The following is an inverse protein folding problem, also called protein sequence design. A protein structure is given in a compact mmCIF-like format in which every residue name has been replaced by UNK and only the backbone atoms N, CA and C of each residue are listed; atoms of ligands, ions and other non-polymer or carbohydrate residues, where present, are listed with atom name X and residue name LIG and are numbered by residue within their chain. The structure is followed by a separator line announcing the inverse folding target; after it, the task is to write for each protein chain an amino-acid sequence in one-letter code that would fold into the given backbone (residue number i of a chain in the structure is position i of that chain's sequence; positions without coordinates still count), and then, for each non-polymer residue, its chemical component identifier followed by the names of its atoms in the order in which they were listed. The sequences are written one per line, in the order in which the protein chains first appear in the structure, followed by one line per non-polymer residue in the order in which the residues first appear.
data_IF_722584016208
#
_entry.id   IF_722584016208
#
_cell.length_a   1.000
_cell.length_b   1.000
_cell.length_c   1.000
_cell.angle_alpha   90.00
_cell.angle_beta   90.00
_cell.angle_gamma   90.00
#
_symmetry.space_group_name_H-M   'P 1'
#
loop_
_entity.id
_entity.type
_entity.pdbx_description
1 polymer ?
#
# COMPACT_ATOMS: atom_id res chain seq x y z
N UNK A 1 26.94 -51.81 35.73
CA UNK A 1 27.52 -50.16 35.50
C UNK A 1 26.53 -49.32 35.68
N UNK A 2 26.90 -47.69 36.50
CA UNK A 2 26.43 -46.40 36.55
C UNK A 2 25.77 -46.24 35.10
N UNK A 3 24.46 -45.84 34.62
CA UNK A 3 24.37 -44.30 35.43
C UNK A 3 23.20 -43.30 34.85
N UNK A 4 22.86 -42.95 35.50
CA UNK A 4 21.71 -41.78 35.73
C UNK A 4 20.50 -41.81 35.16
N UNK A 5 19.52 -41.58 36.06
CA UNK A 5 18.03 -40.85 35.46
C UNK A 5 18.49 -39.31 34.71
N UNK A 6 17.43 -38.78 34.28
CA UNK A 6 17.16 -37.00 33.96
C UNK A 6 15.72 -37.23 33.53
N UNK A 7 15.17 -36.43 34.35
CA UNK A 7 13.79 -35.93 34.53
C UNK A 7 12.72 -35.52 33.67
N UNK A 8 11.49 -35.48 33.14
CA UNK A 8 10.64 -34.86 32.49
C UNK A 8 10.81 -33.16 32.15
N UNK A 9 10.35 -33.25 31.23
CA UNK A 9 9.90 -32.02 30.35
C UNK A 9 8.40 -32.39 29.80
N UNK A 10 7.17 -32.05 30.30
CA UNK A 10 6.06 -32.51 29.69
C UNK A 10 6.00 -31.17 28.31
N UNK A 11 5.41 -31.43 27.21
CA UNK A 11 4.58 -30.48 26.42
C UNK A 11 3.96 -29.79 26.94
N UNK A 12 3.77 -27.99 26.59
CA UNK A 12 3.12 -27.20 26.62
C UNK A 12 1.63 -26.97 26.36
N UNK A 13 0.72 -27.55 26.49
CA UNK A 13 -0.25 -27.11 25.91
C UNK A 13 -0.80 -26.04 25.91
N UNK A 14 -0.72 -25.22 24.97
CA UNK A 14 -1.34 -23.83 24.79
C UNK A 14 -3.14 -23.56 25.03
N UNK A 15 -3.69 -23.54 26.14
CA UNK A 15 -4.86 -22.91 26.01
C UNK A 15 -4.75 -21.91 25.51
N UNK A 16 -6.37 -21.45 25.35
CA UNK A 16 -6.91 -19.95 24.41
C UNK A 16 -7.03 -19.49 26.21
N UNK A 17 -6.67 -18.12 25.92
CA UNK A 17 -7.31 -16.83 26.94
C UNK A 17 -6.19 -15.68 27.20
N UNK A 18 -6.68 -15.07 26.91
CA UNK A 18 -5.96 -13.16 27.27
C UNK A 18 -5.26 -12.59 26.61
N UNK A 19 -6.51 -11.21 26.35
CA UNK A 19 -5.83 -10.00 25.64
C UNK A 19 -4.69 -9.64 26.72
N UNK A 20 -2.88 -9.44 25.67
CA UNK A 20 -2.06 -8.83 26.10
C UNK A 20 -1.36 -7.78 25.17
N UNK A 21 -1.19 -6.81 25.37
CA UNK A 21 -0.55 -5.65 24.58
C UNK A 21 0.71 -5.89 24.02
N UNK A 22 1.04 -5.80 22.94
CA UNK A 22 2.06 -5.56 22.00
C UNK A 22 2.75 -4.25 22.17
N UNK A 23 3.45 -4.26 23.59
CA UNK A 23 4.34 -2.93 23.69
C UNK A 23 5.85 -3.60 23.37
N UNK A 24 6.31 -3.00 22.79
CA UNK A 24 7.57 -3.31 22.10
C UNK A 24 8.43 -1.94 22.87
N UNK A 25 8.61 -2.75 24.31
CA UNK A 25 9.77 -2.05 25.45
C UNK A 25 11.35 -2.38 24.55
N UNK A 26 12.21 -1.28 24.09
CA UNK A 26 13.23 -1.44 23.71
C UNK A 26 14.40 -1.78 25.32
N UNK A 27 15.05 -2.74 25.05
CA UNK A 27 16.21 -3.16 26.46
C UNK A 27 17.59 -2.11 25.77
N UNK A 28 17.50 -1.34 26.57
CA UNK A 28 18.67 -0.66 26.43
C UNK A 28 20.05 -1.56 26.72
N UNK A 29 21.07 -1.25 25.76
CA UNK A 29 22.07 -1.94 25.48
C UNK A 29 23.60 -0.80 25.74
N UNK A 30 24.26 -0.96 26.43
CA UNK A 30 25.01 0.08 26.24
C UNK A 30 25.96 0.39 25.47
N UNK A 31 26.46 1.48 25.34
CA UNK A 31 27.54 1.88 24.16
C UNK A 31 29.10 1.65 24.16
N UNK A 32 29.12 2.50 23.13
CA UNK A 32 31.07 2.76 23.16
C UNK A 32 31.12 3.83 21.66
N UNK A 33 31.58 4.90 22.03
CA UNK A 33 32.69 5.39 21.05
C UNK A 33 31.98 6.09 19.93
N UNK A 34 31.28 7.63 19.78
CA UNK A 34 31.57 8.22 18.46
C UNK A 34 32.29 9.08 18.77
N UNK A 35 32.95 9.45 17.48
CA UNK A 35 34.20 10.57 17.18
C UNK A 35 33.05 11.97 16.27
N UNK A 36 33.02 12.79 17.06
CA UNK A 36 32.53 14.05 16.41
C UNK A 36 32.90 15.05 15.10
N UNK A 37 32.79 14.41 14.24
CA UNK A 37 33.12 15.37 12.42
C UNK A 37 32.42 16.65 12.77
N UNK A 38 33.24 17.60 13.00
CA UNK A 38 32.57 18.98 13.09
C UNK A 38 31.48 19.58 11.74
N UNK A 39 30.39 19.72 11.57
CA UNK A 39 29.69 20.66 10.63
C UNK A 39 29.87 21.62 10.29
N UNK A 40 30.51 22.10 9.35
CA UNK A 40 30.62 23.65 9.28
C UNK A 40 29.05 24.26 8.71
N UNK A 41 29.01 25.56 8.91
CA UNK A 41 28.01 26.02 8.85
C UNK A 41 27.33 26.69 7.61
N UNK A 42 27.25 26.10 6.48
CA UNK A 42 26.22 26.43 5.54
C UNK A 42 25.34 26.08 4.97
N UNK A 43 24.31 26.00 5.37
CA UNK A 43 23.09 25.20 5.05
C UNK A 43 22.40 25.77 3.35
N UNK A 44 22.47 24.83 2.96
CA UNK A 44 21.72 25.76 1.61
C UNK A 44 20.23 26.20 2.03
N UNK A 45 19.77 27.16 1.11
CA UNK A 45 18.27 27.74 1.86
C UNK A 45 17.58 26.97 0.71
N UNK A 46 17.21 25.72 0.99
CA UNK A 46 16.27 25.01 0.43
C UNK A 46 15.03 26.66 0.21
N UNK A 47 14.51 25.96 -1.09
CA UNK A 47 13.33 26.63 -1.56
C UNK A 47 12.38 26.10 -1.11
N UNK A 48 11.32 26.80 -0.35
CA UNK A 48 10.27 26.45 -0.03
C UNK A 48 9.54 25.61 -0.83
N UNK A 49 9.39 24.00 -0.28
CA UNK A 49 8.63 23.00 -1.12
C UNK A 49 7.04 23.45 -1.05
N UNK A 50 6.43 23.79 -2.47
CA UNK A 50 5.17 23.76 -2.70
C UNK A 50 4.26 22.90 -1.46
N UNK A 51 3.00 23.83 -0.47
CA UNK A 51 2.77 23.22 -0.39
C UNK A 51 1.51 22.42 -0.51
N UNK A 52 1.11 21.30 -0.06
CA UNK A 52 -0.04 21.01 -0.53
C UNK A 52 -1.44 21.69 -0.16
N UNK A 53 -2.48 21.69 -1.13
CA UNK A 53 -3.62 22.08 -0.73
C UNK A 53 -4.57 20.95 -0.11
N UNK A 54 -4.58 20.77 1.32
CA UNK A 54 -4.84 19.14 1.52
C UNK A 54 -6.51 19.72 1.94
N UNK A 55 -7.23 20.26 1.77
CA UNK A 55 -9.12 20.62 1.52
C UNK A 55 -9.16 20.12 0.43
N UNK A 56 -8.58 20.55 -0.88
CA UNK A 56 -8.75 20.01 -1.50
C UNK A 56 -8.30 18.29 -2.26
N UNK A 57 -7.19 18.12 -1.45
CA UNK A 57 -7.44 16.73 -1.56
C UNK A 57 -8.08 16.05 -0.66
N UNK A 58 -8.94 16.61 0.34
CA UNK A 58 -9.70 15.77 1.19
C UNK A 58 -10.85 15.59 0.57
N UNK A 59 -11.09 16.73 -0.20
CA UNK A 59 -12.69 16.71 -1.01
C UNK A 59 -12.42 15.71 -2.07
N UNK A 60 -11.44 15.17 -2.93
CA UNK A 60 -11.11 14.30 -3.88
C UNK A 60 -11.57 13.60 -3.69
N UNK A 61 -11.03 12.26 -2.19
CA UNK A 61 -11.29 11.45 -1.56
C UNK A 61 -12.56 11.47 -0.82
N UNK A 62 -13.29 12.00 -0.61
CA UNK A 62 -14.52 12.08 0.18
C UNK A 62 -14.21 12.24 1.36
N UNK A 63 -13.37 12.77 2.43
CA UNK A 63 -12.67 12.37 3.73
C UNK A 63 -13.43 14.05 3.98
N UNK A 64 -14.24 13.42 4.95
CA UNK A 64 -15.07 14.80 6.40
C UNK A 64 -14.70 14.64 7.63
N UNK A 65 -13.90 13.54 8.22
CA UNK A 65 -13.18 13.05 9.01
C UNK A 65 -12.52 14.56 9.93
N UNK A 66 -11.84 14.09 10.98
CA UNK A 66 -10.92 14.52 12.37
C UNK A 66 -9.76 14.75 11.10
N UNK A 67 -8.52 15.75 11.88
CA UNK A 67 -7.40 15.70 10.66
C UNK A 67 -6.50 15.02 11.80
N UNK A 68 -6.36 15.26 12.80
CA UNK A 68 -5.39 15.15 13.89
C UNK A 68 -4.63 13.67 13.53
N UNK A 69 -3.38 13.51 13.82
CA UNK A 69 -2.61 12.39 13.16
C UNK A 69 -2.63 10.80 14.48
N UNK A 70 -4.09 10.59 14.38
CA UNK A 70 -4.88 9.22 14.92
C UNK A 70 -4.69 8.16 14.11
N UNK A 71 -5.11 6.82 14.95
CA UNK A 71 -5.27 5.46 14.10
C UNK A 71 -6.61 5.83 13.07
N UNK A 72 -7.67 6.35 13.83
CA UNK A 72 -8.68 6.21 13.58
C UNK A 72 -8.77 7.45 12.37
N UNK A 73 -8.14 8.43 12.13
CA UNK A 73 -7.66 9.42 10.87
C UNK A 73 -7.17 8.43 9.77
N UNK A 74 -6.20 7.98 10.27
CA UNK A 74 -5.30 6.89 9.04
C UNK A 74 -6.46 6.25 8.63
N UNK A 75 -6.76 5.22 9.48
CA UNK A 75 -8.22 4.20 8.70
C UNK A 75 -9.15 5.21 8.03
N UNK A 76 -9.56 6.30 8.25
CA UNK A 76 -10.18 6.96 7.20
C UNK A 76 -10.24 7.64 5.82
N UNK A 77 -9.02 8.17 6.18
CA UNK A 77 -8.11 8.41 5.00
C UNK A 77 -8.10 7.29 3.60
N UNK A 78 -7.12 6.20 4.45
CA UNK A 78 -6.96 5.09 3.26
C UNK A 78 -7.48 4.80 2.72
N UNK A 79 -9.33 4.50 3.42
CA UNK A 79 -10.58 3.60 3.14
C UNK A 79 -10.64 5.07 2.15
N UNK A 80 -11.12 5.96 2.38
CA UNK A 80 -11.61 6.95 1.09
C UNK A 80 -11.02 7.00 0.22
N UNK A 81 -9.51 6.97 0.38
CA UNK A 81 -8.70 7.59 -0.61
C UNK A 81 -8.70 6.47 -2.29
N UNK A 82 -8.45 5.07 -1.05
CA UNK A 82 -9.25 3.32 -2.04
C UNK A 82 -10.16 3.34 -3.06
N UNK A 83 -11.27 3.88 -1.97
CA UNK A 83 -12.82 4.08 -3.12
C UNK A 83 -13.11 4.76 -4.05
N UNK A 84 -11.78 5.97 -3.88
CA UNK A 84 -12.09 7.60 -4.29
C UNK A 84 -11.30 7.29 -5.75
N UNK A 85 -9.73 6.71 -5.66
CA UNK A 85 -8.58 7.20 -6.26
C UNK A 85 -8.44 5.93 -7.29
N UNK A 86 -8.41 5.45 -8.52
CA UNK A 86 -8.43 4.80 -8.97
C UNK A 86 -6.94 4.06 -9.29
N UNK A 87 -6.26 2.70 -9.22
CA UNK A 87 -5.40 2.32 -9.49
C UNK A 87 -5.46 1.75 -11.04
N UNK A 88 -4.59 2.78 -11.77
CA UNK A 88 -4.71 2.93 -13.00
C UNK A 88 -3.10 2.90 -14.03
N UNK A 89 -2.97 2.69 -15.13
CA UNK A 89 -2.09 2.68 -15.93
C UNK A 89 -2.13 3.64 -17.12
N UNK A 90 -3.01 4.45 -17.77
CA UNK A 90 -3.87 5.00 -18.49
C UNK A 90 -3.01 6.12 -18.95
N UNK A 91 -1.82 6.64 -18.27
CA UNK A 91 -1.02 7.63 -19.14
C UNK A 91 -0.13 7.21 -19.63
N UNK A 92 0.42 5.73 -18.88
CA UNK A 92 1.17 5.04 -20.19
C UNK A 92 0.70 4.82 -21.71
N UNK A 93 -0.29 4.23 -21.12
CA UNK A 93 -0.99 4.09 -22.95
C UNK A 93 -1.90 5.37 -23.36
N UNK A 94 -2.33 6.50 -23.02
CA UNK A 94 -1.99 7.64 -23.66
C UNK A 94 -0.73 8.48 -23.88
N UNK A 95 0.62 8.29 -23.58
CA UNK A 95 1.51 8.77 -23.67
C UNK A 95 1.71 10.00 -23.10
N UNK A 96 1.48 9.81 -21.89
CA UNK A 96 1.35 10.73 -21.08
C UNK A 96 2.51 10.49 -19.93
N UNK A 97 3.68 11.36 -19.47
CA UNK A 97 4.56 10.91 -19.41
C UNK A 97 4.71 10.96 -17.59
N UNK A 98 4.55 9.51 -16.90
CA UNK A 98 4.68 9.43 -15.43
C UNK A 98 6.08 10.19 -15.14
N UNK A 99 5.93 11.08 -14.11
CA UNK A 99 6.76 12.00 -13.07
C UNK A 99 6.42 11.89 -11.79
N UNK A 100 7.35 11.51 -11.15
CA UNK A 100 7.62 11.31 -9.53
C UNK A 100 7.68 12.87 -8.93
N UNK A 101 7.00 14.09 -9.26
CA UNK A 101 6.83 14.94 -9.15
C UNK A 101 5.79 15.19 -8.23
N UNK A 102 5.61 15.40 -6.73
CA UNK A 102 5.00 15.50 -6.00
C UNK A 102 3.56 16.70 -6.19
N UNK A 103 4.10 18.18 -7.20
CA UNK A 103 3.15 19.00 -7.69
C UNK A 103 2.12 18.37 -9.03
N UNK A 104 3.17 17.45 -9.88
CA UNK A 104 2.47 17.17 -11.03
C UNK A 104 1.61 15.84 -10.23
N UNK A 105 1.74 15.06 -9.34
CA UNK A 105 1.23 14.00 -9.36
C UNK A 105 -0.44 14.58 -8.45
N UNK A 106 -0.40 15.70 -7.62
CA UNK A 106 -1.36 16.38 -7.17
C UNK A 106 -2.59 17.00 -8.12
N UNK A 107 -1.50 17.92 -9.28
CA UNK A 107 -2.62 18.24 -10.26
C UNK A 107 -3.14 16.45 -10.66
N UNK A 108 -2.54 15.94 -11.35
CA UNK A 108 -2.98 15.13 -11.80
C UNK A 108 -4.09 14.23 -11.22
N UNK A 109 -4.22 13.55 -9.70
CA UNK A 109 -4.95 12.48 -9.14
C UNK A 109 -6.07 13.55 -8.31
N UNK A 110 -5.41 15.23 -7.82
CA UNK A 110 -6.28 16.25 -7.38
C UNK A 110 -7.25 16.49 -8.33
N UNK A 111 -6.52 17.53 -8.92
CA UNK A 111 -7.78 18.62 -9.71
C UNK A 111 -8.14 17.89 -11.21
N UNK A 112 -7.48 17.41 -11.38
CA UNK A 112 -7.89 16.56 -12.64
C UNK A 112 -8.54 15.15 -12.61
N UNK A 113 -8.66 14.99 -11.02
CA UNK A 113 -9.53 13.68 -10.66
C UNK A 113 -9.19 12.30 -11.50
N UNK A 114 -7.80 12.00 -11.96
CA UNK A 114 -7.07 10.63 -12.43
C UNK A 114 -6.87 9.53 -11.10
N UNK A 115 -6.27 8.64 -11.50
CA UNK A 115 -5.59 7.80 -10.44
C UNK A 115 -4.17 7.96 -10.75
N UNK A 116 -3.38 6.59 -10.56
CA UNK A 116 -1.96 6.21 -10.93
C UNK A 116 -2.04 5.18 -10.58
N UNK A 117 -0.89 4.34 -10.77
CA UNK A 117 -0.19 3.02 -10.25
C UNK A 117 0.65 3.65 -8.58
N UNK A 118 1.18 2.48 -8.29
CA UNK A 118 1.90 2.66 -6.72
C UNK A 118 2.61 3.79 -6.77
N UNK A 119 3.88 4.55 -7.02
CA UNK A 119 4.52 5.63 -6.97
C UNK A 119 3.28 6.65 -6.84
N UNK A 120 2.46 7.05 -7.69
CA UNK A 120 1.88 8.28 -8.06
C UNK A 120 0.78 8.29 -6.28
N UNK A 121 0.12 7.13 -6.43
CA UNK A 121 -0.75 6.82 -5.24
C UNK A 121 -0.17 7.46 -4.17
N UNK A 122 0.35 6.05 -3.44
CA UNK A 122 1.66 5.94 -1.88
C UNK A 122 2.24 7.33 -1.74
N UNK A 123 3.09 7.52 -2.80
CA UNK A 123 3.90 8.90 -3.05
C UNK A 123 3.02 10.42 -2.61
N UNK A 124 1.93 10.44 -3.47
CA UNK A 124 0.93 11.37 -2.85
C UNK A 124 0.39 11.73 -1.51
N UNK A 125 -0.03 9.99 -1.64
CA UNK A 125 -0.53 10.08 0.18
C UNK A 125 0.38 9.91 1.56
N UNK A 126 1.84 9.77 1.14
CA UNK A 126 2.88 9.94 1.90
C UNK A 126 2.71 11.80 1.84
N UNK A 127 2.51 12.20 0.75
CA UNK A 127 2.64 13.51 0.87
C UNK A 127 1.36 14.53 2.12
N UNK A 128 0.28 14.02 1.55
CA UNK A 128 -0.97 14.21 2.63
C UNK A 128 -1.15 13.72 4.01
N UNK A 129 -0.46 12.64 4.21
CA UNK A 129 -0.19 12.19 5.49
C UNK A 129 0.96 12.87 6.18
N UNK A 130 1.96 13.77 5.87
CA UNK A 130 3.10 14.39 6.19
C UNK A 130 2.23 15.59 6.51
N UNK A 131 1.58 16.11 5.43
CA UNK A 131 0.72 17.83 6.07
C UNK A 131 0.20 17.65 7.30
N UNK A 132 -0.83 16.35 6.82
CA UNK A 132 -1.82 16.20 8.05
C UNK A 132 -0.65 15.93 9.41
N UNK A 133 0.67 15.88 9.51
CA UNK A 133 1.46 15.95 10.91
C UNK A 133 1.83 14.52 11.30
N UNK A 134 1.04 13.43 10.46
CA UNK A 134 2.02 11.70 10.90
C UNK A 134 3.26 12.27 10.59
N UNK A 135 4.18 11.20 11.32
CA UNK A 135 5.22 10.13 11.20
C UNK A 135 5.14 9.49 9.86
N UNK A 136 5.92 9.23 8.48
CA UNK A 136 5.20 8.45 7.87
C UNK A 136 6.55 8.62 6.89
N UNK A 137 7.32 7.23 6.58
CA UNK A 137 7.96 6.97 5.62
C UNK A 137 7.93 5.72 4.21
N UNK A 138 8.76 6.28 3.77
CA UNK A 138 8.30 5.24 2.43
C UNK A 138 9.33 3.87 2.59
N UNK A 139 8.57 2.48 2.05
CA UNK A 139 9.42 1.63 1.73
C UNK A 139 9.61 0.79 0.44
N UNK A 140 10.89 0.16 0.27
CA UNK A 140 10.67 -0.59 -1.17
C UNK A 140 10.21 -1.68 -1.32
N UNK A 141 8.81 -2.14 -1.46
CA UNK A 141 8.37 -3.78 -1.62
C UNK A 141 8.51 -3.97 -3.06
N UNK A 142 8.66 -5.69 -3.03
CA UNK A 142 8.58 -6.36 -4.31
C UNK A 142 7.71 -7.29 -4.56
N UNK A 143 6.84 -7.30 -5.04
CA UNK A 143 5.53 -7.88 -5.65
C UNK A 143 5.77 -9.65 -5.79
N UNK A 144 4.92 -10.32 -5.57
CA UNK A 144 5.27 -11.80 -5.90
C UNK A 144 4.28 -11.84 -7.22
N UNK A 145 4.88 -11.95 -7.90
CA UNK A 145 3.82 -12.34 -9.83
C UNK A 145 2.99 -13.58 -9.28
N UNK A 146 2.25 -13.05 -9.37
CA UNK A 146 0.82 -14.51 -9.06
C UNK A 146 0.87 -15.88 -10.42
N UNK A 147 1.83 -15.79 -11.61
CA UNK A 147 1.40 -16.73 -12.13
C UNK A 147 2.78 -16.91 -11.87
N UNK A 148 4.34 -16.53 -11.82
CA UNK A 148 5.19 -17.54 -11.97
C UNK A 148 5.49 -17.56 -10.42
N UNK A 149 5.41 -17.04 -9.34
CA UNK A 149 5.75 -16.94 -7.72
C UNK A 149 6.83 -16.20 -7.97
N UNK A 150 7.63 -15.43 -8.62
CA UNK A 150 8.59 -15.01 -8.54
C UNK A 150 8.41 -13.52 -7.97
N UNK A 151 9.63 -13.61 -6.97
CA UNK A 151 9.20 -12.08 -6.53
C UNK A 151 9.91 -10.67 -7.37
N UNK A 152 9.66 -9.46 -7.81
CA UNK A 152 9.72 -8.45 -8.90
C UNK A 152 11.21 -7.95 -8.10
N UNK A 153 12.05 -7.31 -9.26
CA UNK A 153 12.77 -6.21 -9.20
C UNK A 153 12.76 -5.05 -7.43
N UNK A 154 14.27 -4.98 -6.94
CA UNK A 154 14.13 -4.42 -5.91
C UNK A 154 13.39 -2.38 -6.37
N UNK A 155 12.46 -2.01 -5.30
CA UNK A 155 11.70 -0.78 -5.37
C UNK A 155 10.56 -0.88 -6.74
N UNK A 156 10.23 -2.44 -7.38
CA UNK A 156 9.01 -2.74 -7.79
C UNK A 156 7.60 -2.28 -7.08
N UNK A 157 7.40 -1.79 -6.26
CA UNK A 157 6.52 -1.40 -5.13
C UNK A 157 6.95 -0.54 -4.39
N UNK A 158 6.13 0.77 -3.93
CA UNK A 158 6.23 1.81 -2.79
C UNK A 158 5.08 1.34 -2.20
N UNK A 159 5.56 1.26 -0.53
CA UNK A 159 4.59 0.72 0.11
C UNK A 159 4.93 2.12 1.46
N UNK A 160 4.04 2.34 2.73
CA UNK A 160 4.33 3.47 3.54
C UNK A 160 3.68 2.78 4.52
N UNK A 161 5.26 3.65 5.81
CA UNK A 161 4.99 3.09 6.91
C UNK A 161 4.28 4.38 7.96
N UNK A 162 3.33 4.13 8.49
CA UNK A 162 3.05 5.49 9.47
C UNK A 162 3.72 4.80 11.08
N UNK A 163 4.00 5.53 11.85
CA UNK A 163 4.30 5.79 13.31
C UNK A 163 3.32 6.49 14.15
N UNK A 164 2.72 6.01 15.06
CA UNK A 164 2.05 6.63 15.69
C UNK A 164 1.63 5.63 17.25
N UNK A 165 2.07 6.15 18.20
CA UNK A 165 1.74 6.02 19.62
C UNK A 165 2.83 4.84 20.03
N UNK A 166 4.17 5.02 19.30
CA UNK A 166 5.01 4.12 19.46
C UNK A 166 4.78 2.60 18.19
N UNK A 167 3.75 2.80 17.99
CA UNK A 167 3.01 1.50 16.86
C UNK A 167 3.33 2.09 15.51
N UNK A 168 3.65 0.82 14.88
CA UNK A 168 4.19 0.68 12.93
C UNK A 168 2.91 0.49 12.49
N UNK A 169 2.72 1.07 11.14
CA UNK A 169 0.97 0.77 10.86
C UNK A 169 1.72 0.86 9.13
N UNK A 170 1.58 -0.51 8.50
CA UNK A 170 1.61 -0.90 7.41
C UNK A 170 0.39 0.21 6.45
N UNK A 171 0.69 1.27 5.13
CA UNK A 171 -0.13 2.02 4.36
C UNK A 171 0.13 1.47 3.19
N UNK A 172 -0.72 1.06 2.09
CA UNK A 172 -0.71 0.67 0.92
C UNK A 172 -2.22 1.51 0.03
N UNK A 173 -1.95 2.33 -0.47
CA UNK A 173 -3.59 2.66 -1.42
C UNK A 173 -2.66 2.84 -2.96
N UNK A 174 -1.68 2.10 -3.10
CA UNK A 174 -1.35 1.88 -4.41
C UNK A 174 -1.16 0.38 -5.19
N UNK A 175 -1.33 -0.44 -4.16
CA UNK A 175 -1.33 -2.51 -4.50
C UNK A 175 -2.35 -2.22 -5.64
N UNK A 176 -3.54 -1.65 -5.69
CA UNK A 176 -4.92 -1.90 -6.49
C UNK A 176 -5.70 -2.71 -5.54
N UNK A 177 -5.11 -4.25 -5.56
CA UNK A 177 -5.84 -5.02 -4.66
C UNK A 177 -5.84 -5.56 -3.28
N UNK A 178 -5.55 -4.19 -3.10
CA UNK A 178 -5.65 -4.44 -1.37
C UNK A 178 -5.99 -4.36 -0.30
N UNK A 179 -5.52 -4.22 1.40
CA UNK A 179 -6.67 -4.13 2.79
C UNK A 179 -6.85 -2.97 2.34
N UNK A 180 -8.03 -2.42 3.15
CA UNK A 180 -8.67 -1.33 2.89
C UNK A 180 -8.64 -0.57 4.24
N UNK A 181 -7.70 -0.88 5.24
CA UNK A 181 -7.61 -0.90 6.24
C UNK A 181 -6.25 -0.39 7.55
N UNK A 182 -5.89 0.24 7.47
CA UNK A 182 -4.13 -0.55 8.12
C UNK A 182 -4.88 -0.51 9.38
N UNK A 183 -4.65 -1.99 10.08
CA UNK A 183 -4.29 -2.48 11.17
C UNK A 183 -4.23 -3.61 11.61
N UNK A 184 -3.86 -4.72 12.36
CA UNK A 184 -3.59 -5.87 12.68
C UNK A 184 -4.46 -7.29 12.61
N UNK A 185 -4.59 -7.89 11.29
CA UNK A 185 -4.99 -8.92 11.53
C UNK A 185 -6.33 -9.10 11.28
N UNK A 186 -7.33 -8.34 10.73
CA UNK A 186 -8.75 -7.90 10.69
C UNK A 186 -9.64 -8.40 9.84
N UNK A 187 -10.37 -9.67 10.01
CA UNK A 187 -11.03 -9.85 8.68
C UNK A 187 -11.80 -8.36 7.76
N UNK A 188 -11.06 -8.18 6.73
CA UNK A 188 -11.85 -6.89 5.83
C UNK A 188 -12.04 -7.60 4.27
N UNK A 189 -12.89 -6.94 3.86
CA UNK A 189 -13.37 -7.09 2.22
C UNK A 189 -12.23 -7.45 1.54
N UNK A 190 -12.40 -8.50 0.82
CA UNK A 190 -10.98 -9.75 0.63
C UNK A 190 -9.92 -10.36 0.80
N UNK A 191 -10.37 -10.42 2.76
CA UNK A 191 -9.80 -11.41 2.77
C UNK A 191 -9.25 -10.74 4.42
N UNK A 192 -8.14 -11.19 5.33
CA UNK A 192 -7.53 -11.29 5.95
C UNK A 192 -6.34 -10.98 5.92
N UNK A 193 -5.78 -9.65 5.82
CA UNK A 193 -4.31 -9.55 5.79
C UNK A 193 -3.59 -9.60 7.27
N UNK A 194 -2.41 -10.18 6.74
CA UNK A 194 -1.25 -10.93 7.60
C UNK A 194 -0.03 -10.30 7.56
N UNK A 195 0.75 -9.99 8.25
CA UNK A 195 2.19 -9.89 8.07
C UNK A 195 3.14 -10.80 8.64
N UNK A 196 4.01 -11.07 8.06
CA UNK A 196 4.63 -12.61 8.40
C UNK A 196 6.80 -12.07 8.70
N UNK A 197 7.33 -12.19 9.47
CA UNK A 197 8.40 -11.54 9.64
C UNK A 197 9.34 -13.31 9.49
N UNK A 198 10.18 -13.30 8.54
CA UNK A 198 11.25 -14.01 8.47
C UNK A 198 13.00 -13.71 7.71
N UNK A 199 13.57 -13.92 8.42
CA UNK A 199 15.04 -13.00 8.26
C UNK A 199 15.06 -12.38 7.70
N UNK A 200 14.45 -11.63 8.80
CA UNK A 200 14.53 -9.55 8.48
C UNK A 200 13.75 -9.41 7.36
N UNK A 201 13.18 -10.09 6.44
CA UNK A 201 12.18 -9.32 5.43
C UNK A 201 10.92 -9.75 5.61
N UNK A 202 9.58 -9.00 5.81
CA UNK A 202 8.76 -8.84 6.06
C UNK A 202 8.07 -9.22 4.60
N UNK A 203 6.59 -9.98 5.05
CA UNK A 203 5.78 -10.16 4.00
C UNK A 203 4.26 -10.08 4.29
N UNK A 204 3.79 -9.39 3.34
CA UNK A 204 2.15 -9.16 3.48
C UNK A 204 1.66 -10.37 2.90
N UNK A 205 0.70 -10.53 3.55
CA UNK A 205 0.02 -12.28 2.95
C UNK A 205 -1.40 -11.98 3.01
N UNK A 206 -2.44 -12.80 1.81
CA UNK A 206 -3.89 -12.28 2.17
C UNK A 206 -4.45 -14.01 2.46
N UNK A 207 -5.26 -14.20 3.45
CA UNK A 207 -5.68 -15.04 3.56
C UNK A 207 -7.45 -15.03 3.12
N UNK A 208 -8.09 -15.85 2.33
CA UNK A 208 -9.29 -15.81 1.59
C UNK A 208 -10.30 -15.93 2.98
N UNK A 209 -9.86 -17.28 3.11
CA UNK A 209 -10.95 -17.85 4.59
C UNK A 209 -10.09 -18.14 5.35
N UNK A 210 -10.67 -18.30 6.80
CA UNK A 210 -10.04 -19.39 8.05
C UNK A 210 -9.53 -20.14 7.11
N UNK A 211 -8.44 -20.88 7.70
CA UNK A 211 -7.61 -22.12 7.59
C UNK A 211 -7.16 -22.33 6.04
N UNK A 212 -7.27 -21.85 5.46
CA UNK A 212 -6.02 -21.37 3.96
C UNK A 212 -5.06 -20.70 4.33
N UNK A 213 -3.96 -21.54 3.13
CA UNK A 213 -2.43 -20.73 2.92
C UNK A 213 -2.78 -19.47 2.63
N UNK A 214 -1.44 -18.48 2.97
CA UNK A 214 -1.75 -17.34 2.66
C UNK A 214 -1.20 -17.11 1.65
N UNK A 215 -2.06 -16.60 0.85
CA UNK A 215 -1.32 -15.67 -0.47
C UNK A 215 -0.42 -14.81 -0.33
N UNK A 216 0.89 -14.77 -0.31
CA UNK A 216 2.04 -13.77 -0.49
C UNK A 216 1.55 -13.05 -1.62
N UNK A 217 1.49 -11.89 -1.17
CA UNK A 217 1.33 -10.38 -2.23
C UNK A 217 2.77 -9.81 -2.62
N UNK A 218 3.49 -9.21 -1.47
CA UNK A 218 4.73 -8.80 -1.82
C UNK A 218 5.71 -8.57 -0.47
N UNK A 219 6.69 -8.51 -0.40
CA UNK A 219 8.06 -8.56 0.64
C UNK A 219 8.37 -7.23 0.46
N UNK A 220 8.93 -7.05 1.88
CA UNK A 220 9.85 -5.38 1.84
C UNK A 220 10.48 -5.63 3.09
N UNK A 221 11.73 -4.77 3.53
CA UNK A 221 12.15 -4.29 4.75
C UNK A 221 12.06 -2.98 5.15
N UNK A 222 12.51 -2.80 6.46
CA UNK A 222 12.03 -1.59 6.92
C UNK A 222 13.46 -0.31 7.04
N UNK A 223 13.89 -0.71 5.80
CA UNK A 223 15.11 0.24 5.26
C UNK A 223 14.24 1.54 4.34
N UNK A 224 14.32 2.98 4.61
CA UNK A 224 13.39 4.11 4.40
C UNK A 224 13.74 4.49 3.23
N UNK A 225 13.38 4.60 2.25
CA UNK A 225 13.22 5.09 0.91
C UNK A 225 12.57 6.45 0.38
N UNK A 226 12.98 7.13 -0.47
CA UNK A 226 12.15 8.43 -0.53
C UNK A 226 11.54 8.01 -2.20
N UNK A 227 10.81 8.95 -2.50
CA UNK A 227 9.79 8.88 -3.57
C UNK A 227 10.58 8.69 -4.98
N UNK A 228 11.83 9.56 -5.09
CA UNK A 228 13.22 9.58 -6.03
C UNK A 228 13.67 8.58 -6.30
N UNK A 229 13.79 7.70 -5.70
CA UNK A 229 14.61 6.42 -5.50
C UNK A 229 13.95 5.50 -6.44
N UNK A 230 12.61 5.45 -6.90
CA UNK A 230 11.67 4.66 -7.77
C UNK A 230 11.89 5.31 -8.99
N UNK A 231 12.59 6.53 -9.46
CA UNK A 231 12.40 6.56 -10.48
C UNK A 231 13.06 5.92 -11.45
N UNK A 232 14.40 5.31 -11.57
CA UNK A 232 14.22 4.25 -12.25
C UNK A 232 13.31 3.18 -12.69
N UNK A 233 12.81 2.70 -11.30
CA UNK A 233 11.40 1.13 -11.46
C UNK A 233 10.61 1.63 -12.22
N UNK A 234 10.03 3.49 -11.98
CA UNK A 234 8.66 4.37 -12.55
C UNK A 234 9.53 3.61 -14.27
N UNK A 235 10.29 4.24 -14.55
CA UNK A 235 11.19 4.76 -16.03
C UNK A 235 10.50 3.22 -16.89
N UNK A 236 11.31 2.02 -15.92
CA UNK A 236 10.64 0.75 -16.84
C UNK A 236 9.56 0.35 -16.62
N UNK A 237 8.73 0.15 -15.94
CA UNK A 237 7.41 -0.25 -15.36
C UNK A 237 6.16 0.62 -16.77
N UNK A 238 6.99 1.94 -16.80
CA UNK A 238 6.27 2.65 -18.08
C UNK A 238 6.91 2.47 -19.31
N UNK A 239 7.95 2.16 -19.62
CA UNK A 239 8.83 1.76 -21.21
C UNK A 239 8.74 0.79 -21.12
N UNK A 240 8.97 -0.26 -20.44
CA UNK A 240 10.04 -1.88 -21.06
C UNK A 240 8.47 -2.84 -20.88
N UNK A 241 8.77 -3.31 -22.41
CA UNK A 241 7.66 -4.37 -22.98
C UNK A 241 7.64 -5.81 -22.23
N UNK A 242 8.28 -5.83 -21.18
CA UNK A 242 8.18 -6.96 -20.50
C UNK A 242 7.28 -6.44 -19.09
N UNK A 243 7.24 -5.19 -18.75
CA UNK A 243 6.42 -4.54 -17.63
C UNK A 243 4.75 -4.59 -18.15
N UNK A 244 3.79 -5.15 -17.17
CA UNK A 244 2.42 -5.36 -17.28
C UNK A 244 1.57 -4.29 -17.36
N UNK A 245 2.24 -3.26 -16.81
CA UNK A 245 1.90 -1.50 -17.00
C UNK A 245 2.16 -1.27 -18.54
N UNK A 246 2.87 -1.40 -19.31
CA UNK A 246 3.48 -0.76 -20.59
C UNK A 246 2.53 -2.12 -21.52
N UNK A 247 2.57 -3.13 -21.21
CA UNK A 247 1.54 -4.30 -22.02
C UNK A 247 -0.04 -4.00 -22.17
N UNK A 248 -0.41 -3.87 -20.90
CA UNK A 248 -1.87 -3.77 -20.48
C UNK A 248 -2.66 -2.66 -19.84
N UNK A 249 -3.59 -1.84 -20.77
CA UNK A 249 -4.03 -0.60 -19.95
C UNK A 249 -5.37 -1.29 -19.10
N UNK A 250 -5.40 -0.70 -17.80
CA UNK A 250 -6.27 -0.67 -16.85
C UNK A 250 -5.88 0.12 -16.30
N UNK A 251 -7.75 0.25 -15.40
CA UNK A 251 -8.31 1.42 -14.36
C UNK A 251 -8.99 0.33 -13.14
N UNK A 252 -8.56 0.36 -11.89
CA UNK A 252 -9.50 -0.40 -10.88
C UNK A 252 -9.82 -0.01 -9.43
N UNK A 253 -10.83 -0.40 -9.21
CA UNK A 253 -11.34 0.66 -7.85
C UNK A 253 -12.38 -0.56 -7.47
N UNK A 254 -12.28 0.02 -5.95
CA UNK A 254 -13.07 -1.23 -5.06
C UNK A 254 -14.14 -0.17 -5.16
N UNK A 255 -14.86 -1.26 -4.71
CA UNK A 255 -16.85 -0.81 -4.92
C UNK A 255 -17.26 -0.19 -2.89
N UNK A 256 -17.80 0.45 -2.56
CA UNK A 256 -18.37 0.49 -1.37
C UNK A 256 -19.43 -0.24 -1.34
N UNK A 257 -19.15 -1.50 -0.06
CA UNK A 257 -20.26 -2.13 -0.40
C UNK A 257 -19.46 -4.26 -0.29
N UNK A 258 -18.57 -4.06 -1.11
CA UNK A 258 -17.96 -4.94 -1.51
C UNK A 258 -17.66 -5.37 -3.30
N UNK A 259 -16.93 -5.79 -3.18
CA UNK A 259 -16.07 -5.82 -4.89
C UNK A 259 -15.04 -4.81 -5.82
N UNK A 260 -15.19 -4.94 -7.25
CA UNK A 260 -14.27 -4.40 -7.73
C UNK A 260 -14.48 -3.83 -9.06
N UNK A 261 -14.76 -2.91 -9.74
CA UNK A 261 -14.65 -2.62 -11.13
C UNK A 261 -13.16 -2.69 -11.29
N UNK A 262 -12.68 -3.80 -12.52
CA UNK A 262 -11.77 -3.15 -13.54
C UNK A 262 -12.39 -2.94 -14.62
N UNK A 263 -11.55 -1.86 -15.35
CA UNK A 263 -10.80 -2.03 -17.03
C UNK A 263 -10.28 -2.57 -17.21
N UNK A 264 -9.91 -3.25 -18.36
CA UNK A 264 -8.57 -3.86 -18.78
C UNK A 264 -8.39 -4.15 -19.86
N UNK A 265 -7.99 -3.50 -21.22
CA UNK A 265 -7.80 -3.25 -22.26
C UNK A 265 -9.50 -2.47 -23.50
N UNK A 266 -10.59 -3.62 -23.59
CA UNK A 266 -11.57 -3.51 -23.37
C UNK A 266 -12.69 -4.04 -22.74
N UNK A 267 -11.91 -4.72 -21.78
CA UNK A 267 -13.42 -5.59 -20.76
C UNK A 267 -13.75 -4.61 -19.22
N UNK A 268 -15.01 -4.65 -18.82
CA UNK A 268 -15.34 -4.27 -17.76
C UNK A 268 -15.35 -5.67 -17.16
N UNK A 269 -14.43 -5.66 -16.09
CA UNK A 269 -14.86 -6.88 -15.14
C UNK A 269 -15.48 -6.32 -13.77
N UNK A 270 -16.30 -6.92 -13.40
CA UNK A 270 -16.56 -6.82 -12.19
C UNK A 270 -16.80 -7.98 -10.99
N UNK A 271 -16.17 -8.08 -10.09
CA UNK A 271 -15.87 -8.63 -9.20
C UNK A 271 -16.66 -8.14 -7.88
N UNK A 272 -17.52 -9.40 -7.26
CA UNK A 272 -18.81 -8.76 -6.55
C UNK A 272 -18.25 -9.80 -5.45
N UNK A 273 -17.96 -9.50 -3.96
CA UNK A 273 -17.70 -10.57 -2.63
C UNK A 273 -19.21 -10.43 -2.25
N UNK A 274 -19.68 -11.76 -2.29
CA UNK A 274 -20.40 -12.07 -2.10
C UNK A 274 -21.55 -11.68 -0.60
N UNK A 275 -22.63 -11.38 -0.47
CA UNK A 275 -23.02 -11.37 1.00
C UNK A 275 -23.64 -12.49 0.34
N UNK A 276 -23.01 -13.90 1.21
CA UNK A 276 -23.44 -15.02 0.95
C UNK A 276 -23.78 -15.97 -0.25
N UNK A 277 -23.41 -15.58 -1.33
CA UNK A 277 -23.60 -16.87 -2.94
C UNK A 277 -22.03 -16.44 -3.45
N UNK A 278 -21.46 -17.17 -3.68
CA UNK A 278 -20.18 -17.81 -5.24
C UNK A 278 -20.05 -16.84 -6.10
N UNK A 279 -18.85 -16.09 -6.15
CA UNK A 279 -18.84 -15.26 -7.04
C UNK A 279 -18.89 -15.26 -8.99
N UNK A 280 -19.71 -14.77 -8.92
CA UNK A 280 -20.10 -14.36 -10.44
C UNK A 280 -19.17 -13.54 -11.30
N UNK A 281 -18.18 -14.72 -11.99
CA UNK A 281 -17.13 -13.71 -12.90
C UNK A 281 -18.14 -12.84 -14.01
N UNK A 282 -18.83 -12.29 -13.85
CA UNK A 282 -19.33 -11.23 -15.03
C UNK A 282 -18.22 -10.54 -15.84
N UNK A 283 -17.93 -11.40 -16.86
CA UNK A 283 -17.11 -10.56 -18.34
C UNK A 283 -18.45 -10.14 -19.11
N UNK A 284 -18.68 -8.70 -18.73
CA UNK A 284 -19.68 -8.10 -19.79
C UNK A 284 -19.16 -7.67 -20.57
N UNK A 285 -19.23 -8.45 -22.19
CA UNK A 285 -18.60 -8.28 -23.16
C UNK A 285 -19.91 -7.64 -24.05
N UNK A 286 -20.11 -5.99 -24.28
CA UNK A 286 -20.83 -5.62 -24.87
C UNK A 286 -20.02 -5.30 -25.95
N UNK A 287 -20.33 -5.72 -26.84
CA UNK A 287 -20.00 -5.07 -28.41
C UNK A 287 -21.36 -4.71 -28.77
N UNK A 288 -21.04 -3.17 -29.55
CA UNK A 288 -21.99 -2.67 -30.36
C UNK A 288 -22.93 -1.38 -29.47
N UNK A 289 -22.56 0.15 -29.46
CA UNK A 289 -23.15 1.14 -29.89
C UNK A 289 -22.85 1.71 -28.33
N UNK A 290 -22.02 2.82 -28.39
CA UNK A 290 -22.16 3.89 -28.11
C UNK A 290 -22.51 4.43 -26.59
N UNK A 291 -22.08 3.64 -25.75
CA UNK A 291 -22.09 4.20 -24.32
C UNK A 291 -21.15 5.03 -23.73
N UNK A 292 -20.78 5.85 -23.79
CA UNK A 292 -20.23 7.04 -23.47
C UNK A 292 -20.53 7.17 -21.76
N UNK A 293 -19.94 6.13 -21.29
CA UNK A 293 -19.69 5.91 -19.92
C UNK A 293 -18.28 7.54 -20.11
N UNK A 294 -19.33 8.57 -19.72
CA UNK A 294 -18.45 9.49 -19.03
C UNK A 294 -17.26 9.08 -17.74
N UNK A 295 -16.09 8.96 -18.31
CA UNK A 295 -14.85 9.30 -16.76
C UNK A 295 -14.95 10.61 -16.73
N UNK A 296 -16.18 10.88 -16.50
CA UNK A 296 -15.68 12.42 -15.05
C UNK A 296 -16.34 11.33 -14.07
N UNK A 297 -15.08 11.23 -13.74
CA UNK A 297 -14.48 11.06 -11.70
C UNK A 297 -15.61 11.74 -11.31
N UNK A 298 -16.47 11.25 -10.49
CA UNK A 298 -17.37 12.24 -9.31
C UNK A 298 -16.28 12.25 -8.70
#
# INVERSE_FOLDING_TARGET
EMRKQNPGQGDPVVSAGSQDSWVLTLARGGGLGARTPGFSAHSPRFAPQPRMDVGAYLSRIGYQGPTEPTLETLRGLHRCHLFSVPFESLSVHCGEPITLALPLLYDKIVRRRRGGFCYENNGLFQWLLRALGFCVVGLAGRVRNRFTGRLGPPCDHLVLLARLGGQRFLCDVGFGDGFLEPGLEQPQEGGTFRLGLAGGVWALERLRAPGEEGQMLYTFTLEEWELGDFAAMCCYHQQAPSSIFACKSFCSLPQPGGGRLTYMGWRLIATLTPASVSPILCTATQCQGRTKFALRAA
#
